data_IF_556394135579
#
_entry.id   IF_556394135579
#
_cell.length_a   1.000
_cell.length_b   1.000
_cell.length_c   1.000
_cell.angle_alpha   90.00
_cell.angle_beta   90.00
_cell.angle_gamma   90.00
#
_symmetry.space_group_name_H-M   'P 1'
#
loop_
_entity.id
_entity.type
_entity.pdbx_description
1 polymer ?
#
# COMPACT_ATOMS: atom_id res chain seq x y z
N UNK A 1 -51.91 -36.62 25.47
CA UNK A 1 -51.19 -35.85 23.78
C UNK A 1 -51.11 -34.60 24.59
N UNK A 2 -49.86 -33.78 24.79
CA UNK A 2 -49.41 -32.37 24.45
C UNK A 2 -48.48 -32.35 23.39
N UNK A 3 -49.06 -31.43 22.98
CA UNK A 3 -47.78 -31.13 21.50
C UNK A 3 -46.95 -30.17 21.46
N UNK A 4 -45.80 -30.78 20.65
CA UNK A 4 -45.01 -29.87 20.03
C UNK A 4 -43.82 -28.58 20.84
N UNK A 5 -42.83 -28.75 21.09
CA UNK A 5 -41.71 -27.86 21.61
C UNK A 5 -41.16 -26.43 20.21
N UNK A 6 -41.42 -26.14 19.78
CA UNK A 6 -40.63 -25.19 18.75
C UNK A 6 -39.52 -24.24 19.68
N UNK A 7 -38.17 -25.55 19.26
CA UNK A 7 -36.97 -24.96 19.98
C UNK A 7 -36.32 -23.68 18.49
N UNK A 8 -36.79 -22.21 18.80
CA UNK A 8 -36.14 -20.99 18.53
C UNK A 8 -34.66 -21.31 18.33
N UNK A 9 -34.10 -21.54 16.94
CA UNK A 9 -32.59 -21.59 16.73
C UNK A 9 -32.01 -20.25 16.53
N UNK A 10 -31.83 -19.34 17.70
CA UNK A 10 -30.77 -18.00 17.12
C UNK A 10 -29.75 -18.18 16.39
N UNK A 11 -29.82 -18.24 15.40
CA UNK A 11 -28.76 -17.90 14.45
C UNK A 11 -27.89 -16.86 14.74
N UNK A 12 -27.00 -16.59 15.68
CA UNK A 12 -26.11 -15.45 16.40
C UNK A 12 -25.35 -15.04 14.67
N UNK A 13 -25.55 -13.66 14.28
CA UNK A 13 -24.75 -13.19 12.79
C UNK A 13 -23.29 -13.02 13.55
N UNK A 14 -22.32 -14.22 13.37
CA UNK A 14 -21.34 -14.19 13.32
C UNK A 14 -20.35 -12.97 12.61
N UNK A 15 -20.51 -11.55 13.53
CA UNK A 15 -19.60 -11.08 13.13
C UNK A 15 -18.19 -11.06 13.41
N UNK A 16 -18.09 -11.42 11.67
CA UNK A 16 -16.48 -11.19 11.59
C UNK A 16 -16.10 -9.72 11.79
N UNK A 17 -15.39 -9.55 12.98
CA UNK A 17 -14.82 -8.35 12.86
C UNK A 17 -13.26 -8.30 12.08
N UNK A 18 -13.52 -7.78 10.74
CA UNK A 18 -12.43 -7.25 9.65
C UNK A 18 -11.44 -7.00 10.59
N UNK A 19 -10.42 -7.31 11.23
CA UNK A 19 -9.03 -7.22 11.57
C UNK A 19 -8.11 -6.82 10.30
N UNK A 20 -7.26 -5.75 10.60
CA UNK A 20 -6.87 -5.42 9.26
C UNK A 20 -4.86 -5.63 9.02
N UNK A 21 -4.66 -5.65 7.96
CA UNK A 21 -3.97 -6.09 7.32
C UNK A 21 -2.50 -4.73 7.43
N UNK A 22 -1.39 -5.22 8.14
CA UNK A 22 -0.37 -4.00 8.45
C UNK A 22 0.67 -3.68 6.93
N UNK A 23 0.09 -3.10 5.93
CA UNK A 23 0.50 -2.56 4.81
C UNK A 23 1.88 -2.23 4.76
N UNK A 24 2.52 -2.04 6.09
CA UNK A 24 4.66 -1.79 5.59
C UNK A 24 5.30 -2.67 5.77
N UNK A 25 6.04 -3.10 5.05
CA UNK A 25 7.19 -4.11 5.22
C UNK A 25 8.10 -3.54 6.87
N UNK A 26 8.99 -4.42 6.90
CA UNK A 26 10.16 -3.72 8.18
C UNK A 26 11.12 -2.99 7.18
N UNK A 27 10.98 -1.84 7.48
CA UNK A 27 11.51 -0.44 6.95
C UNK A 27 13.57 -1.30 6.04
N UNK A 28 13.27 -1.91 4.69
CA UNK A 28 14.55 -2.06 4.58
C UNK A 28 16.01 -0.89 4.64
N UNK A 29 16.95 -1.87 5.63
CA UNK A 29 17.94 -0.40 5.53
C UNK A 29 19.03 0.45 4.63
N UNK A 30 18.71 1.09 5.14
CA UNK A 30 18.83 2.69 4.27
C UNK A 30 20.11 2.38 2.90
N UNK A 31 21.35 1.09 3.87
CA UNK A 31 22.02 0.58 2.80
C UNK A 31 21.85 -0.44 1.78
N UNK A 32 21.04 -0.90 1.87
CA UNK A 32 20.19 -1.62 1.07
C UNK A 32 19.20 -1.19 0.27
N UNK A 33 18.73 0.04 0.45
CA UNK A 33 17.92 0.91 -0.38
C UNK A 33 18.52 1.58 -1.12
N UNK A 34 20.07 1.86 -0.61
CA UNK A 34 20.79 2.97 -1.66
C UNK A 34 21.53 1.71 -2.24
N UNK A 35 21.81 0.52 -2.20
CA UNK A 35 22.41 -0.91 -2.94
C UNK A 35 21.37 -1.12 -4.29
N UNK A 36 20.21 -1.00 -4.01
CA UNK A 36 18.58 -1.51 -4.74
C UNK A 36 18.87 -0.45 -5.98
N UNK A 37 18.85 1.05 -5.31
CA UNK A 37 19.04 2.05 -6.19
C UNK A 37 20.61 2.30 -6.71
N UNK A 38 21.51 1.67 -6.56
CA UNK A 38 22.77 2.05 -7.19
C UNK A 38 23.02 0.55 -7.99
N UNK A 39 22.51 -0.58 -7.47
CA UNK A 39 22.58 -1.32 -8.58
C UNK A 39 21.69 -1.23 -10.12
N UNK A 40 21.21 -0.20 -10.27
CA UNK A 40 20.40 0.44 -11.39
C UNK A 40 21.20 1.08 -11.92
N UNK A 41 22.02 0.84 -12.52
CA UNK A 41 23.30 1.88 -13.08
C UNK A 41 22.47 1.38 -14.68
N UNK A 42 22.48 0.47 -14.85
CA UNK A 42 22.31 -0.74 -16.31
C UNK A 42 21.16 0.12 -17.30
N UNK A 43 21.08 0.66 -18.31
CA UNK A 43 19.77 1.16 -19.81
C UNK A 43 18.61 0.43 -19.09
N UNK A 44 19.01 -0.70 -18.56
CA UNK A 44 17.67 -1.47 -18.59
C UNK A 44 16.30 -1.15 -17.50
N UNK A 45 17.43 -0.76 -16.16
CA UNK A 45 16.56 -0.58 -15.19
C UNK A 45 15.91 1.10 -15.57
N UNK A 46 16.66 1.49 -15.96
CA UNK A 46 15.86 3.23 -16.60
C UNK A 46 15.59 3.16 -17.77
N UNK A 47 14.75 2.65 -18.96
CA UNK A 47 14.73 2.68 -20.41
C UNK A 47 14.05 4.15 -20.30
N UNK A 48 14.56 4.43 -21.75
CA UNK A 48 13.90 5.99 -22.05
C UNK A 48 12.30 6.57 -22.09
N UNK A 49 11.71 5.81 -21.91
CA UNK A 49 10.13 5.30 -21.84
C UNK A 49 10.08 6.28 -20.30
N UNK A 50 10.77 5.85 -19.20
CA UNK A 50 10.43 6.45 -17.86
C UNK A 50 11.00 7.81 -18.05
N UNK A 51 9.87 8.74 -17.68
CA UNK A 51 10.12 10.15 -17.91
C UNK A 51 10.78 10.99 -17.08
N UNK A 52 10.84 10.12 -15.68
CA UNK A 52 11.12 10.55 -13.91
C UNK A 52 10.01 10.60 -13.22
N UNK A 53 9.97 10.77 -12.10
CA UNK A 53 9.26 11.20 -10.74
C UNK A 53 8.27 11.33 -11.28
N UNK A 54 7.03 10.87 -10.49
CA UNK A 54 5.48 11.55 -10.76
C UNK A 54 4.98 13.09 -10.18
N UNK A 55 5.82 13.35 -8.95
CA UNK A 55 5.58 14.38 -8.70
C UNK A 55 6.49 15.49 -9.52
N UNK A 56 7.41 15.04 -10.47
CA UNK A 56 8.13 16.41 -10.97
C UNK A 56 7.26 17.37 -11.32
N UNK A 57 7.54 19.02 -11.17
CA UNK A 57 6.87 20.06 -11.39
C UNK A 57 5.94 20.34 -12.56
N UNK A 58 7.38 20.06 -13.61
CA UNK A 58 6.22 19.96 -15.45
C UNK A 58 5.17 18.85 -15.53
N UNK A 59 4.73 17.99 -14.17
CA UNK A 59 3.78 17.15 -14.44
C UNK A 59 2.52 17.11 -13.45
N UNK A 60 2.71 17.92 -12.45
CA UNK A 60 1.99 18.48 -11.78
C UNK A 60 1.07 19.58 -12.22
N UNK A 61 -0.67 19.52 -12.48
CA UNK A 61 -1.44 20.49 -12.80
C UNK A 61 -1.80 21.35 -11.74
N UNK A 62 -2.56 22.49 -12.10
CA UNK A 62 -3.41 23.58 -11.04
C UNK A 62 -3.69 23.06 -9.78
N UNK A 63 -4.51 21.97 -10.13
CA UNK A 63 -4.72 21.35 -8.99
C UNK A 63 -4.21 20.12 -8.35
N UNK A 64 -3.51 19.48 -8.62
CA UNK A 64 -2.16 18.91 -8.21
C UNK A 64 -1.42 19.69 -7.09
N UNK A 65 -1.16 20.69 -7.39
CA UNK A 65 -0.28 21.72 -6.70
C UNK A 65 -0.95 22.52 -5.29
N UNK A 66 -2.52 21.67 -5.48
CA UNK A 66 -3.21 22.67 -4.44
C UNK A 66 -3.86 21.51 -3.33
N UNK A 67 -3.38 20.40 -3.85
CA UNK A 67 -4.14 18.97 -3.04
C UNK A 67 -4.00 19.76 -1.54
N UNK A 68 -3.11 20.55 -0.79
CA UNK A 68 -3.02 20.59 0.57
C UNK A 68 -3.57 22.12 0.65
N UNK A 69 -3.91 22.75 0.10
CA UNK A 69 -4.21 24.16 -0.15
C UNK A 69 -5.24 24.14 1.16
N UNK A 70 -6.16 23.12 1.54
CA UNK A 70 -7.41 23.70 2.68
C UNK A 70 -7.18 22.63 3.70
N UNK A 71 -8.18 23.04 4.73
CA UNK A 71 -8.15 22.26 5.97
C UNK A 71 -9.45 21.74 6.10
N UNK A 72 -8.85 19.90 6.52
CA UNK A 72 -10.08 19.18 6.59
C UNK A 72 -10.58 19.44 7.76
N UNK A 73 -11.72 18.97 7.76
CA UNK A 73 -13.08 18.98 9.03
C UNK A 73 -12.75 17.33 10.01
N UNK A 74 -10.81 17.74 10.10
CA UNK A 74 -10.45 16.26 10.96
C UNK A 74 -10.59 16.61 12.35
N UNK A 75 -10.97 16.25 13.47
CA UNK A 75 -10.49 16.32 14.86
C UNK A 75 -9.97 15.42 15.14
N UNK A 76 -8.87 15.78 16.31
CA UNK A 76 -8.42 14.30 17.43
C UNK A 76 -9.44 12.74 17.64
N UNK A 77 -10.48 13.23 18.12
CA UNK A 77 -11.33 12.36 18.13
C UNK A 77 -11.40 11.50 16.99
N UNK A 78 -11.49 12.11 15.89
CA UNK A 78 -12.01 11.41 14.52
C UNK A 78 -10.62 10.41 14.12
N UNK A 79 -9.52 10.15 14.54
CA UNK A 79 -8.28 9.48 14.23
C UNK A 79 -8.64 8.59 15.08
N UNK A 80 -8.46 6.87 14.63
CA UNK A 80 -8.57 5.80 15.47
C UNK A 80 -7.05 5.18 15.33
N UNK A 81 -6.70 4.01 15.90
CA UNK A 81 -5.66 3.48 16.18
C UNK A 81 -4.94 3.56 14.86
N UNK A 82 -3.61 3.69 14.83
CA UNK A 82 -2.37 3.63 13.86
C UNK A 82 -2.72 1.99 13.07
N UNK A 83 -2.81 2.02 12.28
CA UNK A 83 -2.67 0.24 11.28
C UNK A 83 -1.11 0.30 11.20
N UNK A 84 0.09 1.13 11.38
CA UNK A 84 1.06 0.87 11.19
C UNK A 84 1.80 1.52 12.57
N UNK A 85 2.57 1.41 13.34
CA UNK A 85 3.90 1.74 14.40
C UNK A 85 4.75 2.45 13.97
N UNK A 86 5.16 1.78 12.32
CA UNK A 86 6.27 2.15 11.90
C UNK A 86 6.33 3.88 10.91
N UNK A 87 7.11 4.71 11.32
CA UNK A 87 7.52 5.90 10.81
C UNK A 87 8.40 5.80 9.60
N UNK A 88 7.59 6.04 8.45
CA UNK A 88 8.55 6.34 7.07
C UNK A 88 9.44 7.60 7.05
N UNK A 89 9.93 7.62 5.91
CA UNK A 89 11.08 9.08 5.72
C UNK A 89 10.11 10.10 5.64
N UNK A 90 8.84 9.50 5.05
CA UNK A 90 8.18 10.81 4.13
C UNK A 90 6.81 10.75 5.09
N UNK A 91 6.55 9.69 5.95
CA UNK A 91 5.03 9.45 6.56
C UNK A 91 5.26 9.60 7.88
N UNK A 92 4.43 10.10 8.97
CA UNK A 92 4.58 9.98 10.44
C UNK A 92 3.30 8.62 10.23
N UNK A 93 3.21 7.98 9.74
CA UNK A 93 2.32 6.97 9.85
C UNK A 93 0.97 6.92 9.28
N UNK A 94 -0.21 5.61 9.56
CA UNK A 94 -1.55 5.79 8.40
C UNK A 94 -2.09 5.31 10.01
N UNK A 95 -3.43 5.74 9.88
CA UNK A 95 -4.18 5.67 10.65
C UNK A 95 -6.23 4.97 10.38
N UNK A 96 -6.68 4.79 11.14
CA UNK A 96 -8.14 4.47 11.09
C UNK A 96 -8.67 6.00 11.45
N UNK A 97 -9.99 5.81 10.85
CA UNK A 97 -10.76 6.66 11.06
C UNK A 97 -11.87 6.30 12.32
N UNK A 98 -12.29 7.13 13.14
CA UNK A 98 -13.54 6.75 14.30
C UNK A 98 -14.67 7.03 13.65
N UNK A 99 -14.96 7.58 12.96
CA UNK A 99 -16.29 7.88 12.75
C UNK A 99 -15.94 7.97 10.71
N UNK A 100 -17.49 8.06 10.51
CA UNK A 100 -17.55 8.29 8.94
C UNK A 100 -17.14 9.96 8.09
N UNK A 101 -16.11 9.86 7.03
CA UNK A 101 -15.78 11.01 6.69
C UNK A 101 -16.93 11.72 5.47
N UNK A 102 -16.91 13.03 5.89
CA UNK A 102 -17.97 13.80 5.01
C UNK A 102 -17.15 14.79 3.77
N UNK A 103 -17.59 14.68 2.93
CA UNK A 103 -16.33 15.33 1.86
C UNK A 103 -18.08 16.42 1.20
N UNK A 104 -17.74 17.69 1.35
CA UNK A 104 -18.29 18.87 0.66
C UNK A 104 -18.24 19.50 -0.71
N UNK A 105 -17.01 19.40 -0.95
CA UNK A 105 -17.23 19.94 -2.72
C UNK A 105 -17.53 18.79 -3.55
N UNK A 106 -18.38 19.15 -4.06
CA UNK A 106 -18.92 18.71 -5.61
C UNK A 106 -20.38 17.97 -4.95
N UNK A 107 -20.79 17.68 -3.87
CA UNK A 107 -21.72 16.89 -3.40
C UNK A 107 -22.24 16.64 -1.87
N UNK A 108 -22.87 16.44 -1.03
CA UNK A 108 -22.39 15.92 -0.26
C UNK A 108 -21.80 14.19 -0.27
N UNK A 109 -20.93 13.70 0.06
CA UNK A 109 -20.28 12.20 0.02
C UNK A 109 -20.06 12.02 0.91
N UNK A 110 -20.64 10.63 1.74
CA UNK A 110 -20.22 10.04 2.32
C UNK A 110 -19.43 8.82 2.13
N UNK A 111 -18.33 8.63 2.93
CA UNK A 111 -17.01 7.61 3.28
C UNK A 111 -16.97 6.77 4.52
N UNK A 112 -17.79 5.87 4.53
CA UNK A 112 -17.28 4.95 5.12
C UNK A 112 -15.93 4.79 6.24
N UNK A 113 -15.95 5.01 7.56
CA UNK A 113 -15.02 4.83 8.58
C UNK A 113 -13.96 3.61 7.91
N UNK A 114 -14.60 2.84 7.80
CA UNK A 114 -14.08 1.04 7.89
C UNK A 114 -13.37 0.68 6.35
N UNK A 115 -13.60 1.77 5.28
CA UNK A 115 -13.16 2.12 3.70
C UNK A 115 -12.36 2.90 3.52
N UNK A 116 -11.73 3.73 4.31
CA UNK A 116 -10.78 4.78 4.15
C UNK A 116 -9.84 4.63 5.21
N UNK A 117 -8.46 5.26 5.20
CA UNK A 117 -7.77 5.42 5.95
C UNK A 117 -6.71 6.91 5.84
N UNK A 118 -6.66 7.39 6.60
CA UNK A 118 -5.77 8.25 6.84
C UNK A 118 -3.77 8.57 6.99
N UNK A 119 -3.16 8.70 5.79
CA UNK A 119 -2.07 8.92 6.18
C UNK A 119 -1.32 10.23 6.29
N UNK A 120 -0.72 10.58 7.16
CA UNK A 120 -0.35 11.74 7.81
C UNK A 120 1.35 11.94 7.35
N UNK A 121 1.45 13.14 6.91
CA UNK A 121 2.71 13.37 6.40
C UNK A 121 3.75 14.21 6.82
N UNK A 122 5.10 14.00 6.52
CA UNK A 122 6.06 15.00 7.15
C UNK A 122 5.86 16.22 6.46
N UNK A 123 6.29 17.13 7.37
CA UNK A 123 6.44 18.49 6.91
C UNK A 123 7.87 18.48 6.64
N UNK A 124 8.07 20.12 5.76
CA UNK A 124 7.31 20.68 4.95
C UNK A 124 6.35 19.81 3.90
N UNK A 125 5.51 20.14 3.35
CA UNK A 125 4.90 19.40 1.77
C UNK A 125 5.57 19.67 0.44
N UNK A 126 5.88 19.52 -0.16
CA UNK A 126 6.62 19.64 -1.47
C UNK A 126 5.99 18.92 -2.35
N UNK A 127 6.78 18.73 -3.86
CA UNK A 127 6.45 17.51 -4.81
C UNK A 127 6.13 16.55 -4.90
N UNK A 128 6.76 16.01 -3.61
CA UNK A 128 6.52 14.46 -3.24
C UNK A 128 5.46 13.94 -2.81
N UNK A 129 4.78 14.86 -1.87
CA UNK A 129 3.47 14.56 -1.40
C UNK A 129 2.84 14.90 -2.53
N UNK A 130 2.71 15.88 -3.69
CA UNK A 130 1.78 16.32 -4.25
C UNK A 130 1.91 15.23 -5.19
N UNK A 131 2.79 14.49 -5.77
CA UNK A 131 2.75 13.55 -6.40
C UNK A 131 2.31 12.00 -6.11
N UNK A 132 2.59 11.91 -4.70
CA UNK A 132 1.53 10.64 -4.30
C UNK A 132 -0.26 10.99 -4.35
N UNK A 133 -0.63 12.11 -3.96
CA UNK A 133 -2.07 12.67 -4.11
C UNK A 133 -2.51 12.18 -5.71
N UNK A 134 -1.63 12.84 -6.44
CA UNK A 134 -2.16 13.29 -7.90
C UNK A 134 -1.91 11.29 -8.61
N UNK A 135 -0.83 10.18 -8.20
CA UNK A 135 -1.06 8.80 -8.12
C UNK A 135 -2.29 8.19 -7.81
N UNK A 136 -2.63 8.89 -6.43
CA UNK A 136 -3.94 8.35 -5.78
C UNK A 136 -4.86 8.57 -6.92
N UNK A 137 -5.47 9.78 -7.60
CA UNK A 137 -6.11 10.35 -7.94
C UNK A 137 -6.01 9.73 -9.25
N UNK A 138 -5.26 9.17 -10.14
CA UNK A 138 -5.45 8.54 -11.25
C UNK A 138 -5.41 6.86 -11.27
N UNK A 139 -5.34 6.10 -9.89
CA UNK A 139 -5.65 4.68 -9.43
C UNK A 139 -6.41 4.64 -8.81
N UNK A 140 -7.40 6.00 -8.30
CA UNK A 140 -8.84 5.94 -7.99
C UNK A 140 -9.08 5.47 -6.33
N UNK A 141 -8.05 5.50 -5.54
CA UNK A 141 -7.71 5.19 -4.18
C UNK A 141 -7.94 6.89 -3.39
N UNK A 142 -8.08 7.97 -3.86
CA UNK A 142 -7.51 9.17 -3.38
C UNK A 142 -9.24 9.73 -2.90
N UNK A 143 -9.18 10.05 -1.75
CA UNK A 143 -10.39 10.71 -1.17
C UNK A 143 -10.52 12.08 -0.79
N UNK A 144 -9.31 12.04 -0.43
CA UNK A 144 -9.24 13.90 0.30
C UNK A 144 -8.21 14.43 0.89
N UNK A 145 -7.64 15.23 0.74
CA UNK A 145 -6.62 15.41 0.84
C UNK A 145 -6.10 17.36 1.68
N UNK A 146 -5.42 17.61 2.60
CA UNK A 146 -5.00 18.81 3.31
C UNK A 146 -4.55 18.61 4.78
N UNK A 147 -4.68 20.13 5.45
CA UNK A 147 -4.18 20.19 6.52
C UNK A 147 -5.59 19.94 7.37
N UNK A 148 -5.13 19.06 8.92
CA UNK A 148 -6.09 18.65 10.00
C UNK A 148 -5.28 18.63 11.27
N UNK A 149 -6.22 18.72 11.83
CA UNK A 149 -5.98 18.87 13.62
C UNK A 149 -6.00 17.65 14.34
N UNK A 150 -5.03 16.60 14.12
CA UNK A 150 -4.85 14.89 14.52
C UNK A 150 -4.63 14.96 15.88
N UNK A 151 -3.72 16.23 16.76
CA UNK A 151 -3.85 15.80 17.97
C UNK A 151 -4.50 16.93 19.04
N UNK A 152 -4.21 16.64 20.15
CA UNK A 152 -4.38 18.19 21.08
C UNK A 152 -3.29 18.86 20.83
N UNK A 153 -1.87 18.78 21.13
CA UNK A 153 -1.06 19.27 21.06
C UNK A 153 -0.54 19.41 19.52
N UNK A 154 -1.12 18.50 18.84
CA UNK A 154 0.12 19.13 17.04
C UNK A 154 -1.19 20.18 16.43
N UNK A 155 0.29 21.07 16.13
CA UNK A 155 -0.51 21.96 14.85
C UNK A 155 -1.51 21.00 13.99
N UNK A 156 -1.49 22.16 12.77
CA UNK A 156 -2.03 21.44 11.44
C UNK A 156 -0.90 20.88 10.94
N UNK A 157 -1.70 19.49 10.82
CA UNK A 157 -0.43 18.21 9.74
C UNK A 157 -0.86 18.44 8.32
N UNK A 158 -0.31 18.04 7.33
CA UNK A 158 -0.94 17.63 5.73
C UNK A 158 -1.54 16.10 6.49
N UNK A 159 -2.06 15.85 5.64
CA UNK A 159 -2.97 14.10 5.46
C UNK A 159 -3.46 14.35 4.50
N UNK A 160 -3.35 12.69 4.07
CA UNK A 160 -4.01 11.95 2.74
C UNK A 160 -5.42 11.03 3.19
N UNK A 161 -6.65 11.62 3.36
CA UNK A 161 -7.59 10.45 2.97
C UNK A 161 -7.87 9.55 2.11
N UNK A 162 -7.38 8.39 1.59
CA UNK A 162 -7.49 7.35 0.88
C UNK A 162 -8.66 6.23 0.92
N UNK A 163 -8.96 5.65 -0.14
CA UNK A 163 -10.28 4.36 0.04
C UNK A 163 -8.97 3.33 0.78
N UNK A 164 -9.07 2.81 1.35
CA UNK A 164 -8.81 1.32 1.96
C UNK A 164 -8.56 0.17 1.09
N UNK A 165 -7.46 -0.16 0.77
CA UNK A 165 -7.41 -1.54 -0.28
C UNK A 165 -7.60 -2.79 0.92
N UNK A 166 -8.37 -4.08 0.42
CA UNK A 166 -8.43 -5.40 1.18
C UNK A 166 -7.94 -6.03 0.33
N UNK A 167 -7.65 -6.88 1.93
CA UNK A 167 -5.92 -8.35 1.30
C UNK A 167 -5.84 -8.21 2.58
N UNK A 168 -4.36 -8.59 3.16
CA UNK A 168 -3.49 -9.10 4.04
C UNK A 168 -1.93 -9.07 3.50
N UNK A 169 -1.27 -8.79 4.20
CA UNK A 169 0.23 -8.37 3.65
C UNK A 169 0.61 -9.82 4.19
N UNK A 170 1.35 -10.51 2.62
CA UNK A 170 1.65 -12.08 2.76
C UNK A 170 2.41 -12.35 3.87
N UNK A 171 3.87 -11.62 3.76
CA UNK A 171 4.55 -11.85 5.20
C UNK A 171 4.25 -12.31 6.65
N UNK A 172 3.07 -11.78 6.43
CA UNK A 172 2.46 -11.83 8.06
C UNK A 172 1.30 -13.34 8.11
N UNK A 173 1.16 -13.95 7.35
CA UNK A 173 0.55 -14.87 7.15
C UNK A 173 0.90 -16.09 7.06
N UNK A 174 -0.17 -16.82 8.29
CA UNK A 174 0.67 -18.23 8.55
C UNK A 174 1.14 -19.14 7.61
N UNK A 175 0.26 -19.25 6.39
CA UNK A 175 0.91 -20.24 5.46
C UNK A 175 2.18 -19.31 4.54
N UNK A 176 2.70 -18.10 4.84
CA UNK A 176 3.88 -17.72 4.39
C UNK A 176 4.87 -18.03 5.57
N UNK A 177 4.87 -17.42 6.36
CA UNK A 177 5.44 -17.86 8.52
C UNK A 177 6.04 -19.18 7.71
N UNK A 178 5.40 -20.02 8.24
CA UNK A 178 5.25 -21.52 8.34
C UNK A 178 6.04 -22.20 6.80
N UNK A 179 5.89 -21.68 5.92
CA UNK A 179 6.55 -22.50 4.10
C UNK A 179 7.78 -22.24 4.45
N UNK A 180 8.42 -22.81 4.03
CA UNK A 180 10.04 -23.51 3.49
C UNK A 180 10.20 -22.47 2.27
N UNK A 181 11.63 -22.47 1.79
CA UNK A 181 12.10 -21.49 1.00
C UNK A 181 11.62 -21.78 0.11
N UNK A 182 11.01 -22.71 -0.78
CA UNK A 182 10.53 -23.24 -2.20
C UNK A 182 9.59 -22.56 -2.56
N UNK A 183 8.43 -22.94 -1.29
CA UNK A 183 7.20 -22.90 -0.76
C UNK A 183 6.59 -21.53 -0.41
N UNK A 184 7.78 -20.46 0.28
CA UNK A 184 7.81 -19.47 0.25
C UNK A 184 7.83 -18.43 -1.38
N UNK A 185 8.54 -19.26 -2.55
CA UNK A 185 8.90 -18.81 -3.81
C UNK A 185 7.73 -18.97 -4.74
N UNK A 186 7.09 -20.09 -4.46
CA UNK A 186 5.72 -20.48 -5.24
C UNK A 186 4.81 -19.34 -4.99
N UNK A 187 4.54 -19.07 -3.89
CA UNK A 187 3.41 -18.18 -3.38
C UNK A 187 4.00 -16.50 -3.79
N UNK A 188 5.11 -16.21 -4.06
CA UNK A 188 5.80 -14.91 -4.75
C UNK A 188 5.11 -14.90 -5.95
N UNK A 189 5.13 -16.16 -6.69
CA UNK A 189 5.56 -16.66 -8.17
C UNK A 189 3.74 -16.72 -8.46
N UNK A 190 2.90 -17.22 -7.54
CA UNK A 190 1.83 -17.35 -7.48
C UNK A 190 0.58 -15.35 -7.92
N UNK A 191 1.26 -14.54 -6.88
CA UNK A 191 1.28 -13.32 -7.11
C UNK A 191 1.72 -12.44 -7.94
N UNK A 192 2.72 -12.55 -8.29
CA UNK A 192 3.46 -12.16 -9.21
C UNK A 192 2.78 -11.46 -10.71
N UNK A 193 2.02 -12.48 -11.38
CA UNK A 193 0.73 -11.81 -12.57
C UNK A 193 0.35 -11.15 -12.22
N UNK A 194 -0.56 -10.92 -10.75
CA UNK A 194 -1.82 -10.28 -10.07
C UNK A 194 -1.01 -8.65 -10.59
N UNK A 195 -0.06 -8.66 -9.86
CA UNK A 195 1.17 -7.30 -9.62
C UNK A 195 1.43 -6.78 -10.73
N UNK A 196 1.73 -8.02 -11.74
CA UNK A 196 2.73 -7.01 -13.18
C UNK A 196 1.13 -6.81 -13.58
N UNK A 197 -0.01 -7.50 -13.75
CA UNK A 197 -0.97 -6.42 -14.82
C UNK A 197 -1.17 -5.54 -14.21
N UNK A 198 -1.46 -5.42 -12.67
CA UNK A 198 -1.68 -3.80 -12.20
C UNK A 198 -0.57 -3.13 -12.70
N UNK A 199 0.48 -3.45 -12.96
CA UNK A 199 1.74 -2.13 -12.88
C UNK A 199 1.45 -2.16 -14.51
N UNK A 200 1.48 -2.67 -15.13
CA UNK A 200 1.34 -2.45 -16.36
C UNK A 200 0.05 -2.06 -17.24
N UNK A 201 -1.26 -2.05 -16.34
CA UNK A 201 -2.38 -1.08 -16.76
C UNK A 201 -1.88 0.15 -16.54
N UNK A 202 -1.64 0.28 -15.46
CA UNK A 202 -1.48 1.79 -14.78
C UNK A 202 -0.41 2.32 -16.10
N UNK A 203 0.87 1.74 -16.16
CA UNK A 203 1.60 2.41 -17.17
C UNK A 203 1.20 2.90 -18.21
N UNK A 204 0.37 1.75 -19.02
CA UNK A 204 0.16 2.20 -20.27
C UNK A 204 -1.26 2.77 -20.41
N UNK A 205 -2.50 2.64 -19.68
CA UNK A 205 -3.52 3.71 -19.38
C UNK A 205 -3.26 4.70 -18.91
N UNK A 206 -2.54 4.98 -17.51
CA UNK A 206 -2.40 5.97 -17.10
C UNK A 206 -1.23 6.72 -17.12
N UNK A 207 -0.13 6.39 -18.06
CA UNK A 207 1.27 6.91 -18.08
C UNK A 207 1.89 6.87 -16.69
N UNK A 208 1.08 5.96 -15.75
CA UNK A 208 2.28 5.79 -14.20
C UNK A 208 2.99 4.46 -14.28
N UNK A 209 3.91 4.37 -13.76
CA UNK A 209 4.66 3.65 -13.27
C UNK A 209 4.51 3.12 -11.83
N UNK A 210 3.80 2.65 -11.18
CA UNK A 210 4.62 1.88 -9.28
C UNK A 210 5.66 1.35 -10.03
N UNK A 211 6.92 1.30 -9.22
CA UNK A 211 8.07 0.54 -9.37
C UNK A 211 9.04 0.15 -7.89
N UNK A 212 7.83 0.13 -6.81
CA UNK A 212 8.36 -0.52 -5.44
C UNK A 212 7.05 -1.46 -4.96
N UNK A 213 7.62 -2.17 -5.84
CA UNK A 213 6.19 -3.45 -5.83
C UNK A 213 7.38 -5.32 -4.59
N UNK A 214 7.55 -4.39 -3.57
CA UNK A 214 8.39 -5.83 -2.66
C UNK A 214 7.05 -6.37 -2.00
N UNK A 215 7.44 -7.32 -1.36
CA UNK A 215 6.14 -8.35 -0.71
C UNK A 215 5.31 -7.63 0.57
N UNK A 216 5.98 -6.32 0.84
CA UNK A 216 5.25 -5.44 1.84
C UNK A 216 4.35 -4.73 1.37
N UNK A 217 4.93 -4.04 0.01
CA UNK A 217 3.72 -2.77 -0.87
C UNK A 217 2.87 -3.15 -1.68
N UNK A 218 2.20 -5.06 -1.74
CA UNK A 218 1.07 -5.44 -1.73
C UNK A 218 0.53 -5.96 -0.92
N UNK A 219 -0.93 -6.32 -1.14
CA UNK A 219 -1.92 -6.82 -0.56
C UNK A 219 -2.32 -7.83 -1.29
N UNK A 220 -2.65 -9.24 -0.86
CA UNK A 220 -2.66 -10.13 -1.16
C UNK A 220 -4.26 -10.68 -0.38
N UNK A 221 -4.49 -11.39 -1.82
CA UNK A 221 -6.41 -12.09 -0.99
C UNK A 221 -5.81 -12.87 -0.21
N UNK A 222 -7.11 -12.54 1.38
CA UNK A 222 -6.46 -13.17 2.50
C UNK A 222 -7.95 -12.90 3.41
N UNK A 223 -7.76 -13.71 4.80
CA UNK A 223 -9.08 -13.23 6.22
C UNK A 223 -7.44 -12.93 7.05
N UNK A 224 -8.43 -12.29 7.99
CA UNK A 224 -7.79 -11.61 9.16
C UNK A 224 -8.46 -11.59 10.49
N UNK A 225 -7.89 -12.41 11.07
CA UNK A 225 -8.75 -12.53 12.72
C UNK A 225 -8.18 -12.16 13.77
N UNK A 226 -8.71 -11.97 15.00
CA UNK A 226 -7.65 -11.84 15.87
C UNK A 226 -6.52 -12.68 16.65
N UNK A 227 -6.72 -13.50 16.04
CA UNK A 227 -5.40 -14.02 16.22
C UNK A 227 -4.63 -14.94 15.11
N UNK A 228 -5.05 -14.84 13.82
CA UNK A 228 -4.76 -15.37 12.64
C UNK A 228 -4.98 -14.58 11.78
N UNK A 229 -3.60 -14.29 10.91
CA UNK A 229 -3.84 -13.85 8.86
C UNK A 229 -3.47 -14.92 8.46
N UNK A 230 -4.20 -14.58 7.61
CA UNK A 230 -4.59 -16.35 6.38
C UNK A 230 -4.35 -15.90 5.02
N UNK A 231 -4.08 -16.39 4.02
CA UNK A 231 -3.50 -16.27 2.52
C UNK A 231 -5.32 -17.16 1.89
N UNK A 232 -5.66 -16.59 1.50
CA UNK A 232 -6.37 -17.43 0.10
C UNK A 232 -5.88 -18.36 -0.99
N UNK A 233 -5.60 -19.38 -0.61
CA UNK A 233 -5.03 -20.02 -1.84
C UNK A 233 -6.01 -21.18 -2.76
N UNK A 234 -5.81 -20.47 -4.09
CA UNK A 234 -4.42 -20.15 -4.59
C UNK A 234 -4.82 -18.56 -4.66
N UNK A 235 -3.92 -17.61 -4.73
CA UNK A 235 -4.10 -16.45 -4.55
C UNK A 235 -4.68 -15.92 -5.94
N UNK A 236 -5.92 -15.17 -6.00
CA UNK A 236 -6.38 -15.16 -6.97
C UNK A 236 -6.60 -13.47 -6.74
N UNK A 237 -5.97 -12.66 -6.00
CA UNK A 237 -6.44 -10.92 -5.88
C UNK A 237 -4.78 -10.15 -5.44
N UNK A 238 -4.26 -9.36 -5.85
CA UNK A 238 -3.34 -8.76 -5.56
C UNK A 238 -3.23 -7.23 -5.58
N UNK A 239 -3.03 -5.94 -4.76
CA UNK A 239 -3.36 -5.14 -4.71
C UNK A 239 -1.88 -4.23 -4.37
N UNK A 240 -1.28 -3.29 -5.09
CA UNK A 240 -0.49 -2.18 -5.16
C UNK A 240 -0.73 -1.20 -3.51
N UNK A 241 0.47 -0.85 -2.90
CA UNK A 241 -0.19 -0.39 -1.62
C UNK A 241 1.66 1.33 -2.12
N UNK A 242 1.23 1.44 -1.27
CA UNK A 242 2.08 2.79 -0.69
C UNK A 242 2.71 4.11 -2.49
N UNK A 243 2.08 4.79 -2.61
CA UNK A 243 2.52 6.02 -3.69
C UNK A 243 3.60 6.79 -3.55
N UNK A 244 4.45 6.39 -2.38
CA UNK A 244 5.08 8.04 -2.08
C UNK A 244 6.30 7.73 -3.28
N UNK A 245 7.14 8.87 -2.66
CA UNK A 245 8.65 8.89 -3.30
C UNK A 245 9.29 7.42 -2.95
N UNK A 246 10.30 7.25 -4.00
CA UNK A 246 10.25 7.54 -5.04
C UNK A 246 9.69 6.56 -6.10
N UNK A 247 9.01 5.69 -5.33
CA UNK A 247 8.23 4.75 -6.03
C UNK A 247 7.32 4.64 -7.18
N UNK A 248 6.82 6.10 -7.68
CA UNK A 248 6.27 6.03 -8.95
C UNK A 248 7.02 7.27 -9.86
N UNK A 249 6.78 6.80 -11.01
CA UNK A 249 7.36 7.64 -12.24
C UNK A 249 6.19 7.61 -13.35
N UNK A 250 6.68 8.95 -14.30
CA UNK A 250 6.15 9.24 -15.44
C UNK A 250 6.03 8.34 -16.62
N UNK A 251 5.58 7.77 -17.68
CA UNK A 251 5.72 7.10 -18.55
C UNK A 251 5.30 7.95 -19.99
N UNK A 252 6.10 7.63 -20.82
CA UNK A 252 5.80 8.19 -22.10
C UNK A 252 4.79 7.97 -22.83
N UNK A 253 3.97 8.54 -23.22
CA UNK A 253 2.85 7.94 -24.17
C UNK A 253 2.98 7.06 -25.35
N UNK A 254 2.26 6.36 -25.09
CA UNK A 254 2.57 5.21 -26.22
C UNK A 254 3.43 3.97 -26.22
N UNK A 255 4.25 3.90 -24.47
CA UNK A 255 4.62 2.43 -24.32
C UNK A 255 3.37 1.51 -24.27
N UNK A 256 4.37 0.10 -24.52
CA UNK A 256 3.73 -0.91 -24.58
C UNK A 256 3.57 -1.59 -23.68
N UNK A 257 2.19 -2.99 -23.77
CA UNK A 257 2.48 -3.67 -22.59
C UNK A 257 3.57 -4.52 -22.18
N UNK A 258 4.24 -4.78 -23.75
CA UNK A 258 5.62 -5.93 -23.52
C UNK A 258 6.79 -5.03 -23.00
N UNK A 259 6.92 -3.59 -23.51
CA UNK A 259 8.01 -2.75 -22.40
C UNK A 259 8.19 -2.88 -21.50
N UNK A 260 6.85 -2.78 -20.73
CA UNK A 260 6.36 -2.71 -19.41
C UNK A 260 6.84 -4.21 -18.78
N UNK A 261 6.14 -4.67 -19.25
CA UNK A 261 5.99 -6.54 -18.82
C UNK A 261 7.42 -6.83 -18.50
N UNK A 262 8.19 -6.65 -19.67
CA UNK A 262 9.76 -7.03 -19.68
C UNK A 262 10.95 -6.61 -18.44
N UNK A 263 10.54 -5.15 -18.69
CA UNK A 263 10.92 -4.55 -18.02
C UNK A 263 10.69 -4.83 -15.92
N UNK A 264 9.54 -5.39 -15.69
CA UNK A 264 8.68 -5.45 -14.46
C UNK A 264 9.18 -7.04 -14.02
N UNK A 265 9.44 -7.96 -15.51
CA UNK A 265 10.31 -9.22 -15.05
C UNK A 265 11.44 -9.23 -14.56
N UNK A 266 12.54 -8.28 -14.95
CA UNK A 266 13.66 -7.44 -14.63
C UNK A 266 13.53 -7.11 -13.22
N UNK A 267 12.78 -6.45 -12.93
CA UNK A 267 12.96 -5.53 -11.38
C UNK A 267 12.35 -7.16 -10.33
N UNK A 268 11.17 -7.58 -10.49
CA UNK A 268 10.88 -8.65 -9.97
C UNK A 268 11.85 -9.62 -10.03
N UNK A 269 12.64 -10.14 -10.97
CA UNK A 269 13.95 -10.96 -10.31
C UNK A 269 14.61 -10.45 -9.46
N UNK A 270 14.91 -8.95 -9.28
CA UNK A 270 16.21 -8.12 -8.40
C UNK A 270 14.64 -8.21 -6.98
N UNK A 271 13.81 -7.86 -6.99
CA UNK A 271 13.32 -7.83 -5.72
C UNK A 271 13.27 -9.19 -4.78
N UNK A 272 12.90 -10.71 -5.63
CA UNK A 272 12.70 -11.91 -5.48
C UNK A 272 14.22 -12.08 -4.89
N UNK A 273 15.24 -12.02 -6.16
CA UNK A 273 16.87 -12.77 -6.02
C UNK A 273 17.72 -12.20 -4.66
N UNK A 274 17.35 -10.88 -4.48
CA UNK A 274 18.36 -10.10 -3.97
C UNK A 274 17.71 -10.01 -2.16
N UNK A 275 16.77 -9.22 -2.58
CA UNK A 275 16.02 -8.75 -1.29
C UNK A 275 14.96 -10.10 -0.66
N UNK A 276 14.83 -11.00 -0.97
CA UNK A 276 14.03 -12.22 -0.20
C UNK A 276 15.38 -13.19 0.31
N UNK A 277 16.34 -13.54 -0.61
CA UNK A 277 17.46 -14.08 -0.16
C UNK A 277 18.39 -13.25 1.16
N UNK A 278 18.43 -12.22 0.84
CA UNK A 278 18.83 -11.42 2.22
C UNK A 278 18.10 -11.61 3.19
N UNK A 279 16.86 -11.72 2.95
CA UNK A 279 15.66 -11.96 4.23
C UNK A 279 16.02 -12.95 4.95
N UNK A 280 16.16 -14.06 3.95
CA UNK A 280 15.84 -15.61 4.59
C UNK A 280 17.11 -15.47 5.20
N UNK A 281 18.28 -14.98 4.64
CA UNK A 281 20.10 -15.22 5.32
C UNK A 281 20.00 -14.77 6.76
N UNK A 282 19.31 -13.50 7.02
CA UNK A 282 18.94 -13.09 8.36
C UNK A 282 18.13 -13.63 9.42
N UNK A 283 17.12 -14.32 8.50
CA UNK A 283 16.20 -15.30 9.58
C UNK A 283 16.71 -16.54 9.72
N UNK A 284 17.33 -17.33 9.20
CA UNK A 284 18.15 -18.53 9.24
C UNK A 284 19.33 -17.87 10.62
N UNK A 285 19.57 -16.50 10.06
CA UNK A 285 20.98 -16.42 11.46
C UNK A 285 20.19 -16.10 12.82
N UNK A 286 19.00 -15.54 12.89
CA UNK A 286 17.98 -15.27 13.88
C UNK A 286 17.86 -16.53 14.60
N UNK A 287 17.23 -17.30 13.79
CA UNK A 287 16.78 -18.89 14.24
C UNK A 287 18.19 -19.64 15.14
N UNK A 288 19.56 -19.31 14.17
CA UNK A 288 20.39 -20.10 14.79
C UNK A 288 20.95 -19.47 16.25
N UNK A 289 20.45 -18.50 16.12
CA UNK A 289 21.21 -17.75 17.84
C UNK A 289 20.11 -17.97 18.71
N UNK A 290 18.65 -17.99 18.63
CA UNK A 290 18.09 -18.47 19.37
C UNK A 290 18.75 -19.90 20.79
N UNK A 291 19.02 -19.19 22.24
CA UNK A 291 19.22 -20.41 22.71
C UNK A 291 18.81 -21.47 23.11
#
# INVERSE_FOLDING_TARGET
>A
MPPLGSSVLCLLPLLISILFAHAAPLPIPPEDQMRITLLGTTKERNPPWILGFYGNESYLNKDDKKAFSKVLSLSPQDIGDPINGDRGQWSSGVAKLTKNYWKLKGGFRRYSKDNIVMKKLNVPVGNNDMGEVKALKDVGLYVDSGFARIGPHDGQVPVILMKKVVGVVMLETVEFKDANREQKLELLEEAKPLVRNQVVHWAVTKQLLHAEFNIGNFLVGGTQTLIHVSLNEPITEAQLLDFGYPGIFKVRKGVTEKEVSDWFELQWQVCTKYGYKKMLEIEMAREKSKP
#
